data_IF_719418987222
#
_entry.id   IF_719418987222
#
_cell.length_a   1.000
_cell.length_b   1.000
_cell.length_c   1.000
_cell.angle_alpha   90.00
_cell.angle_beta   90.00
_cell.angle_gamma   90.00
#
_symmetry.space_group_name_H-M   'P 1'
#
loop_
_entity.id
_entity.type
_entity.pdbx_description
1 polymer ?
#
# COMPACT_ATOMS: atom_id res chain seq x y z
N UNK A 1 11.24 -8.48 -4.84
CA UNK A 1 11.07 -9.01 -5.35
C UNK A 1 9.58 -9.68 -5.59
N UNK A 2 9.04 -10.93 -5.36
CA UNK A 2 7.68 -11.30 -4.36
C UNK A 2 7.98 -12.27 -3.75
N UNK A 3 7.63 -12.99 -2.42
CA UNK A 3 7.75 -13.60 -1.86
C UNK A 3 7.34 -14.88 -1.60
N UNK A 4 7.50 -15.98 -1.15
CA UNK A 4 6.40 -17.35 -0.96
C UNK A 4 6.59 -17.99 0.38
N UNK A 5 5.90 -18.74 0.39
CA UNK A 5 5.96 -19.93 1.41
C UNK A 5 6.97 -21.00 1.69
N UNK A 6 8.04 -20.99 0.09
CA UNK A 6 9.73 -21.52 0.00
C UNK A 6 10.54 -20.60 0.19
N UNK A 7 10.43 -19.53 -0.57
CA UNK A 7 11.16 -18.54 -0.38
C UNK A 7 10.61 -16.90 0.17
N UNK A 8 11.04 -16.87 1.61
CA UNK A 8 10.30 -15.89 2.31
C UNK A 8 11.51 -15.34 3.01
N UNK A 9 11.90 -13.99 3.66
CA UNK A 9 12.55 -13.74 4.41
C UNK A 9 12.65 -13.80 5.66
N UNK A 10 14.01 -13.74 6.21
CA UNK A 10 14.22 -14.65 7.50
C UNK A 10 13.59 -13.95 8.50
N UNK A 11 12.77 -12.76 9.10
CA UNK A 11 12.20 -12.54 9.61
C UNK A 11 11.23 -13.20 10.09
N UNK A 12 10.55 -13.71 9.03
CA UNK A 12 9.04 -14.40 9.10
C UNK A 12 9.56 -15.94 9.46
N UNK A 13 10.81 -16.32 9.24
CA UNK A 13 10.95 -17.92 9.52
C UNK A 13 10.41 -18.45 11.03
N UNK A 14 10.58 -17.46 12.13
CA UNK A 14 9.88 -18.13 13.35
C UNK A 14 8.39 -17.50 13.88
N UNK A 15 7.92 -17.02 12.72
CA UNK A 15 6.20 -17.20 13.01
C UNK A 15 5.42 -18.43 12.72
N UNK A 16 4.57 -18.68 13.35
CA UNK A 16 3.49 -19.40 12.95
C UNK A 16 3.20 -19.51 11.94
N UNK A 17 2.89 -20.62 10.66
CA UNK A 17 2.61 -21.08 9.80
C UNK A 17 1.61 -20.22 8.83
N UNK A 18 0.56 -19.85 9.62
CA UNK A 18 -0.37 -19.13 9.55
C UNK A 18 0.12 -17.67 8.93
N UNK A 19 0.58 -17.03 10.57
CA UNK A 19 0.86 -15.89 10.70
C UNK A 19 1.87 -15.31 9.62
N UNK A 20 2.71 -16.33 9.20
CA UNK A 20 3.65 -16.29 8.29
C UNK A 20 2.91 -15.99 6.88
N UNK A 21 2.27 -16.85 6.42
CA UNK A 21 1.69 -16.97 5.31
C UNK A 21 0.93 -15.52 5.22
N UNK A 22 0.07 -14.66 6.25
CA UNK A 22 -0.56 -13.57 6.08
C UNK A 22 0.34 -12.44 6.13
N UNK A 23 1.61 -12.83 6.83
CA UNK A 23 2.72 -11.55 6.28
C UNK A 23 3.30 -11.75 5.36
N UNK A 24 3.89 -12.87 4.63
CA UNK A 24 4.28 -12.65 3.26
C UNK A 24 2.73 -12.11 2.12
N UNK A 25 1.35 -12.70 2.12
CA UNK A 25 0.29 -12.11 1.46
C UNK A 25 0.46 -10.58 1.99
N UNK A 26 0.31 -9.69 3.07
CA UNK A 26 0.44 -8.28 3.60
C UNK A 26 1.57 -8.28 2.58
N UNK A 27 3.06 -8.64 3.24
CA UNK A 27 3.90 -7.84 2.72
C UNK A 27 4.52 -8.02 0.93
N UNK A 28 3.44 -8.86 0.43
CA UNK A 28 3.16 -8.87 -1.40
C UNK A 28 2.42 -7.98 -2.26
N UNK A 29 1.67 -8.09 -1.05
CA UNK A 29 0.07 -7.05 -1.50
C UNK A 29 0.66 -5.49 -1.10
N UNK A 30 1.48 -5.53 -0.23
CA UNK A 30 2.49 -4.54 0.03
C UNK A 30 3.65 -4.11 -1.09
N UNK A 31 3.63 -4.92 -1.43
CA UNK A 31 4.64 -5.05 -2.62
C UNK A 31 3.80 -4.24 -3.99
N UNK A 32 2.50 -4.07 -3.83
CA UNK A 32 1.45 -3.02 -5.10
C UNK A 32 0.91 -2.20 -4.71
N UNK A 33 1.09 -1.19 -4.28
CA UNK A 33 1.18 0.25 -4.87
C UNK A 33 3.14 1.26 -5.67
N UNK A 34 3.83 1.40 -5.35
CA UNK A 34 4.86 2.75 -4.41
C UNK A 34 5.93 2.54 -3.63
N UNK A 35 5.50 1.91 -2.16
CA UNK A 35 6.84 1.20 -1.21
C UNK A 35 8.19 0.84 -1.14
N UNK A 36 8.30 0.36 -0.24
CA UNK A 36 9.61 -0.71 0.20
C UNK A 36 9.08 -2.05 0.34
N UNK A 37 10.17 -2.90 -0.31
CA UNK A 37 9.79 -4.49 0.90
C UNK A 37 10.13 -4.82 2.45
N UNK A 38 11.20 -3.90 2.97
CA UNK A 38 11.50 -4.24 4.40
C UNK A 38 10.68 -2.68 4.98
N UNK A 39 9.57 -1.99 4.61
CA UNK A 39 8.81 -1.40 5.12
C UNK A 39 7.31 -2.95 4.76
N UNK A 40 6.90 -2.96 3.81
CA UNK A 40 6.03 -4.21 3.41
C UNK A 40 6.32 -5.32 4.67
N UNK A 41 7.12 -6.05 4.83
CA UNK A 41 7.58 -7.64 5.64
C UNK A 41 7.32 -7.18 6.86
N UNK A 42 7.85 -5.77 7.44
CA UNK A 42 7.28 -5.67 9.47
C UNK A 42 6.35 -5.19 9.10
N UNK A 43 5.84 -4.37 8.89
CA UNK A 43 3.86 -4.08 9.08
C UNK A 43 3.20 -5.04 9.00
N UNK A 44 3.26 -6.19 7.58
CA UNK A 44 2.72 -7.05 7.29
C UNK A 44 2.89 -8.15 8.97
N UNK A 45 3.78 -8.90 9.46
CA UNK A 45 4.96 -9.26 10.16
C UNK A 45 3.53 -9.00 11.11
N UNK A 46 2.97 -7.53 11.56
CA UNK A 46 2.21 -7.22 12.76
C UNK A 46 1.11 -7.44 12.89
N UNK A 47 0.10 -6.89 11.54
CA UNK A 47 -0.86 -7.31 11.08
C UNK A 47 -1.20 -8.38 11.28
N UNK A 48 -0.35 -9.31 10.77
CA UNK A 48 -0.46 -10.82 10.62
C UNK A 48 -0.35 -11.35 12.18
N UNK A 49 -0.08 -10.32 13.26
CA UNK A 49 0.32 -10.62 14.52
C UNK A 49 -1.00 -10.77 14.83
N UNK A 50 -1.38 -9.10 14.93
CA UNK A 50 -2.75 -8.66 15.71
C UNK A 50 -3.84 -8.94 15.19
N UNK A 51 -4.13 -9.68 14.07
CA UNK A 51 -4.70 -10.58 13.12
C UNK A 51 -4.49 -11.75 14.18
N UNK A 52 -4.19 -12.78 14.30
CA UNK A 52 -3.67 -13.96 15.08
C UNK A 52 -3.56 -14.21 16.30
N UNK A 53 -3.66 -12.82 17.23
CA UNK A 53 -4.04 -12.44 18.63
C UNK A 53 -5.48 -12.41 18.14
N UNK A 54 -6.66 -11.70 17.55
CA UNK A 54 -7.76 -11.41 17.15
C UNK A 54 -8.77 -12.48 16.88
N UNK A 55 -7.91 -13.62 15.86
CA UNK A 55 -8.91 -14.07 15.28
C UNK A 55 -9.26 -15.45 15.99
N UNK A 56 -10.29 -16.15 15.28
CA UNK A 56 -10.60 -17.47 16.63
C UNK A 56 -10.08 -18.53 15.63
N UNK A 57 -9.83 -20.17 16.57
CA UNK A 57 -8.94 -21.53 16.04
C UNK A 57 -9.79 -21.87 14.49
N UNK A 58 -11.11 -21.16 14.11
CA UNK A 58 -11.87 -21.96 13.18
C UNK A 58 -11.41 -21.03 11.67
N UNK A 59 -10.88 -19.46 11.80
CA UNK A 59 -10.62 -18.74 10.47
C UNK A 59 -8.99 -19.41 10.56
N UNK A 60 -8.62 -19.12 11.73
CA UNK A 60 -7.23 -19.54 11.57
C UNK A 60 -6.78 -21.17 10.90
N UNK A 61 -7.31 -22.07 11.21
CA UNK A 61 -7.06 -23.47 10.38
C UNK A 61 -7.66 -23.25 9.09
N UNK A 62 -8.58 -22.58 8.69
CA UNK A 62 -9.52 -22.27 7.00
C UNK A 62 -8.04 -21.56 6.24
N UNK A 63 -7.60 -20.39 7.25
CA UNK A 63 -6.39 -19.48 6.39
C UNK A 63 -4.82 -20.56 6.53
N UNK A 64 -4.89 -21.20 7.03
CA UNK A 64 -3.63 -22.57 7.15
C UNK A 64 -3.85 -23.04 5.55
N UNK A 65 -5.40 -24.00 5.58
CA UNK A 65 -5.42 -24.82 4.68
C UNK A 65 -5.74 -24.00 3.64
N UNK A 66 -6.17 -23.04 3.35
CA UNK A 66 -6.81 -22.35 1.46
C UNK A 66 -5.93 -20.96 1.48
N UNK A 67 -5.44 -20.21 2.21
CA UNK A 67 -4.63 -19.16 1.43
C UNK A 67 -3.54 -19.38 0.75
N UNK A 68 -3.16 -18.28 0.04
CA UNK A 68 -1.70 -18.44 -0.93
C UNK A 68 -0.62 -17.26 -0.72
N UNK A 69 0.09 -16.81 -0.45
CA UNK A 69 1.06 -15.76 -0.81
C UNK A 69 0.74 -15.15 -2.18
N UNK A 70 0.81 -14.01 -3.31
CA UNK A 70 0.93 -13.67 -4.34
C UNK A 70 2.36 -14.31 -5.00
N UNK A 71 2.35 -14.07 -6.02
CA UNK A 71 3.76 -13.72 -6.87
C UNK A 71 3.76 -12.62 -7.57
N UNK A 72 4.61 -12.08 -7.74
CA UNK A 72 4.75 -10.62 -8.69
C UNK A 72 4.41 -10.41 -10.11
N UNK A 73 3.25 -9.94 -10.28
CA UNK A 73 2.67 -8.99 -11.57
C UNK A 73 4.08 -8.17 -12.29
N UNK A 74 3.80 -8.35 -13.51
CA UNK A 74 4.91 -7.11 -14.29
C UNK A 74 4.87 -5.90 -13.69
N UNK A 75 3.39 -5.39 -12.91
CA UNK A 75 2.89 -4.22 -13.10
C UNK A 75 3.10 -3.13 -12.18
N UNK A 76 4.18 -2.26 -11.69
CA UNK A 76 3.16 -0.39 -11.61
C UNK A 76 3.34 -0.66 -9.91
N UNK A 77 3.79 -1.62 -9.53
CA UNK A 77 3.33 -1.30 -7.57
C UNK A 77 4.49 -1.59 -5.90
N UNK A 78 3.69 -1.21 -5.08
CA UNK A 78 4.15 -1.39 -3.72
C UNK A 78 3.37 -0.37 -2.32
N UNK A 79 2.70 -0.80 -1.37
CA UNK A 79 1.48 0.36 -0.54
C UNK A 79 2.16 1.75 0.29
N UNK A 80 1.57 2.31 1.00
CA UNK A 80 1.81 3.12 2.30
C UNK A 80 1.33 2.97 3.74
N UNK A 81 2.97 3.04 4.77
CA UNK A 81 2.80 1.71 5.70
C UNK A 81 2.69 2.59 7.33
N UNK A 82 1.52 3.57 7.03
CA UNK A 82 0.54 3.97 8.82
C UNK A 82 -0.62 2.64 8.34
N UNK A 83 -1.01 1.77 8.88
CA UNK A 83 -2.65 1.53 8.50
C UNK A 83 -3.41 2.26 8.56
N UNK A 84 -3.27 3.67 9.28
CA UNK A 84 -4.25 4.80 8.82
C UNK A 84 -3.64 5.48 7.89
N UNK A 85 -2.55 5.54 7.41
CA UNK A 85 -2.28 5.89 5.41
C UNK A 85 -2.88 5.10 4.38
N UNK A 86 -3.65 4.26 4.26
CA UNK A 86 -4.18 3.34 3.64
C UNK A 86 -5.76 3.97 3.81
N UNK A 87 -6.08 4.91 4.61
CA UNK A 87 -7.20 5.71 4.93
C UNK A 87 -7.05 7.06 4.76
N UNK A 88 -5.78 7.77 4.44
CA UNK A 88 -5.48 9.04 3.88
C UNK A 88 -5.59 8.94 2.71
N UNK A 89 -6.25 10.02 1.90
CA UNK A 89 -6.64 10.93 0.52
C UNK A 89 -5.02 11.13 -0.22
N UNK A 90 -5.44 11.52 -0.98
CA UNK A 90 -3.82 11.73 -1.80
C UNK A 90 -4.36 13.13 -2.87
N UNK A 91 -3.35 13.76 -2.98
CA UNK A 91 -4.05 15.10 -3.48
C UNK A 91 -3.24 15.38 -4.65
N UNK A 92 -3.42 16.22 -6.05
CA UNK A 92 -2.97 16.64 -7.35
C UNK A 92 -2.32 18.48 -6.96
N UNK A 93 -1.29 18.89 -5.96
CA UNK A 93 -1.36 20.52 -6.34
C UNK A 93 -0.20 20.56 -7.39
N UNK A 94 -0.66 21.39 -7.95
CA UNK A 94 0.67 22.42 -8.28
C UNK A 94 2.00 22.64 -7.69
N UNK A 95 2.76 22.32 -8.45
CA UNK A 95 4.39 23.10 -7.62
C UNK A 95 5.35 23.75 -8.79
N UNK A 96 6.36 24.28 -8.57
CA UNK A 96 6.93 25.03 -8.70
C UNK A 96 7.65 24.55 -9.99
N UNK A 97 7.86 23.35 -10.30
CA UNK A 97 8.60 22.58 -11.56
C UNK A 97 7.32 21.81 -12.08
N UNK A 98 6.41 21.89 -11.81
CA UNK A 98 4.89 21.07 -12.55
C UNK A 98 3.99 20.95 -11.24
N UNK A 99 3.63 19.16 -10.97
CA UNK A 99 2.48 18.96 -10.58
C UNK A 99 2.92 17.80 -9.56
N UNK A 100 2.13 17.75 -8.66
CA UNK A 100 2.71 16.84 -7.72
C UNK A 100 1.42 16.24 -6.67
N UNK A 101 1.76 14.75 -6.74
CA UNK A 101 0.53 13.41 -5.73
C UNK A 101 1.08 13.57 -4.61
N UNK A 102 0.01 13.81 -3.44
CA UNK A 102 0.41 14.31 -1.98
C UNK A 102 -0.39 13.68 -1.01
N UNK A 103 -0.40 12.71 -0.45
CA UNK A 103 -1.12 12.08 0.26
C UNK A 103 -2.00 13.37 1.58
N UNK A 104 -3.23 12.90 2.20
CA UNK A 104 -3.95 13.90 2.45
C UNK A 104 -3.51 15.05 3.41
N UNK A 105 -3.18 14.65 4.97
CA UNK A 105 -2.69 14.58 5.87
C UNK A 105 -1.05 14.24 6.12
N UNK A 106 -0.31 13.58 4.74
CA UNK A 106 0.66 13.78 4.96
C UNK A 106 1.15 15.17 4.35
N UNK A 107 2.50 15.60 4.30
CA UNK A 107 3.40 17.00 4.12
C UNK A 107 3.44 17.00 3.15
N UNK A 108 4.19 15.80 2.16
CA UNK A 108 5.05 15.52 1.39
C UNK A 108 4.35 14.97 -0.37
N UNK A 109 4.67 15.03 -1.05
CA UNK A 109 4.27 14.13 -2.47
C UNK A 109 5.06 13.11 -2.49
N UNK A 110 3.78 12.30 -2.70
CA UNK A 110 3.67 10.97 -3.18
C UNK A 110 4.66 10.82 -4.51
N UNK A 111 4.81 11.74 -5.16
CA UNK A 111 5.32 11.51 -6.75
C UNK A 111 5.44 12.74 -6.97
N UNK A 112 6.37 13.37 -8.12
CA UNK A 112 6.13 14.37 -9.39
C UNK A 112 5.91 14.76 -10.81
N UNK A 113 5.58 15.26 -11.23
CA UNK A 113 5.51 14.86 -12.62
C UNK A 113 5.28 16.28 -13.29
N UNK A 114 6.21 16.65 -14.78
CA UNK A 114 6.33 17.81 -15.61
C UNK A 114 5.06 17.70 -15.78
N UNK A 115 4.33 17.52 -16.22
CA UNK A 115 2.55 17.49 -16.52
C UNK A 115 1.71 17.43 -15.65
N UNK A 116 0.79 17.59 -15.60
CA UNK A 116 -0.70 17.86 -14.77
C UNK A 116 -1.49 15.81 -14.69
N UNK A 117 -1.33 16.08 -16.35
CA UNK A 117 -1.94 14.63 -16.21
C UNK A 117 -1.62 13.30 -16.20
N UNK A 118 0.19 13.55 -15.93
CA UNK A 118 1.51 12.45 -15.36
C UNK A 118 0.93 12.16 -13.99
N UNK A 119 0.69 13.58 -13.57
CA UNK A 119 0.37 13.68 -12.09
C UNK A 119 -1.38 13.29 -10.98
N UNK A 120 -1.82 13.18 -12.25
CA UNK A 120 -3.29 12.58 -12.58
C UNK A 120 -3.19 11.75 -11.98
N UNK A 121 -2.72 11.22 -12.76
CA UNK A 121 -2.63 9.55 -13.40
C UNK A 121 -2.05 8.80 -12.49
N UNK A 122 -0.94 8.89 -12.30
CA UNK A 122 0.05 8.61 -10.74
C UNK A 122 -1.17 8.90 -9.44
N UNK A 123 -1.36 9.89 -9.40
CA UNK A 123 -2.26 9.95 -7.95
C UNK A 123 -3.58 9.33 -7.97
N UNK A 124 -4.18 9.47 -9.65
CA UNK A 124 -5.17 8.02 -8.92
C UNK A 124 -5.07 7.16 -8.95
N UNK A 125 -3.81 6.30 -9.15
CA UNK A 125 -3.06 5.26 -9.12
C UNK A 125 -2.95 5.06 -7.61
N UNK A 126 -2.32 5.94 -6.86
CA UNK A 126 -2.22 5.95 -5.72
C UNK A 126 -3.57 5.80 -4.75
N UNK A 127 -4.48 6.57 -5.04
CA UNK A 127 -5.16 6.73 -4.38
C UNK A 127 -6.95 6.00 -4.35
N UNK A 128 -6.40 5.28 -5.66
CA UNK A 128 -7.16 3.74 -5.87
C UNK A 128 -6.90 3.00 -5.21
N UNK A 129 -5.60 3.03 -4.73
CA UNK A 129 -4.64 1.63 -4.37
C UNK A 129 -4.72 1.69 -2.56
N UNK A 130 -4.50 2.82 -2.05
CA UNK A 130 -5.17 2.86 -0.72
C UNK A 130 -6.41 2.29 -0.60
N UNK A 131 -7.27 2.91 -1.78
CA UNK A 131 -8.87 3.31 -1.16
C UNK A 131 -8.90 3.92 -0.30
N UNK A 132 -9.00 5.35 -1.06
CA UNK A 132 -8.99 6.85 -0.61
C UNK A 132 -9.32 7.97 -1.66
N UNK A 133 -9.56 8.89 -1.15
CA UNK A 133 -10.23 10.38 -2.38
C UNK A 133 -8.43 11.01 -2.82
N UNK A 134 -8.87 11.52 -4.07
CA UNK A 134 -7.93 12.12 -4.69
C UNK A 134 -8.73 13.48 -5.04
N UNK A 135 -8.11 14.49 -4.22
CA UNK A 135 -8.42 16.27 -4.58
C UNK A 135 -7.42 16.58 -5.84
N UNK A 136 -8.04 17.32 -6.48
CA UNK A 136 -6.80 18.02 -7.70
C UNK A 136 -7.36 19.26 -7.60
N UNK A 137 -6.08 20.51 -7.55
CA UNK A 137 -6.07 21.58 -7.02
C UNK A 137 -5.67 22.27 -8.70
N UNK A 138 -5.94 23.56 -8.62
CA UNK A 138 -5.09 24.33 -9.74
C UNK A 138 -3.68 25.06 -9.39
N UNK A 139 -3.80 26.10 -10.02
CA UNK A 139 -2.20 26.57 -9.72
C UNK A 139 -2.28 28.11 -8.63
N UNK A 140 -3.75 28.20 -8.31
CA UNK A 140 -3.91 29.27 -7.66
C UNK A 140 -4.06 28.06 -5.96
N UNK A 141 -3.80 26.95 -6.17
CA UNK A 141 -4.03 26.62 -4.88
C UNK A 141 -5.97 25.66 -4.99
N UNK A 142 -6.82 26.54 -5.12
CA UNK A 142 -8.07 26.00 -5.31
C UNK A 142 -8.55 24.88 -5.59
N UNK A 143 -9.11 24.28 -5.39
CA UNK A 143 -10.16 22.40 -5.53
C UNK A 143 -10.27 23.03 -6.97
N UNK A 144 -9.93 22.18 -7.90
CA UNK A 144 -10.59 22.24 -9.65
C UNK A 144 -11.49 20.90 -9.24
N UNK A 145 -11.04 19.41 -9.16
CA UNK A 145 -11.75 18.63 -8.82
C UNK A 145 -11.54 17.45 -7.44
N UNK A 146 -12.57 16.54 -6.93
CA UNK A 146 -12.58 16.03 -6.53
C UNK A 146 -12.91 14.42 -7.12
N UNK A 147 -12.01 13.77 -6.25
CA UNK A 147 -12.82 11.65 -6.58
C UNK A 147 -12.32 11.27 -5.55
N UNK A 148 -13.41 10.23 -5.23
CA UNK A 148 -13.08 9.11 -4.02
C UNK A 148 -13.18 8.35 -4.66
N UNK A 149 -12.36 7.14 -4.00
CA UNK A 149 -11.85 6.10 -4.27
C UNK A 149 -11.92 4.63 -3.57
#
# INVERSE_FOLDING_TARGET
>A
MAWTLQDYPASMKNLNEVTRKKAIDIANSMLDEGYDENRAIPIAIEQAKEWRKNASQQEVETYKQTGKPTKRSAEGKKYDNNPERLEEGEHIVSHEDGWAVRSSDGEKPSAVYQTKKEAVERGKEIASNKGTYLIIHRQDGTIEERYTY
#
